data_IF_495369161971
#
_entry.id   IF_495369161971
#
_cell.length_a   1.000
_cell.length_b   1.000
_cell.length_c   1.000
_cell.angle_alpha   90.00
_cell.angle_beta   90.00
_cell.angle_gamma   90.00
#
_symmetry.space_group_name_H-M   'P 1'
#
loop_
_entity.id
_entity.type
_entity.pdbx_description
1 polymer ?
#
# COMPACT_ATOMS: atom_id res chain seq x y z
N UNK A 1 4.83 13.93 24.37
CA UNK A 1 5.43 14.67 23.54
C UNK A 1 4.87 14.69 21.95
N UNK A 2 5.25 13.31 21.90
CA UNK A 2 4.72 13.04 20.02
C UNK A 2 3.30 13.29 19.64
N UNK A 3 2.49 13.08 20.46
CA UNK A 3 1.20 13.59 20.22
C UNK A 3 1.11 14.79 19.88
N UNK A 4 1.34 15.59 20.53
CA UNK A 4 1.24 17.10 20.18
C UNK A 4 2.28 17.64 18.67
N UNK A 5 3.45 16.98 18.91
CA UNK A 5 3.78 17.11 17.26
C UNK A 5 3.23 16.46 16.60
N UNK A 6 2.55 15.25 16.50
CA UNK A 6 1.93 14.86 15.28
C UNK A 6 0.49 15.64 15.14
N UNK A 7 -0.21 16.16 16.10
CA UNK A 7 -1.47 17.47 16.36
C UNK A 7 -0.75 18.80 15.39
N UNK A 8 0.49 19.36 15.63
CA UNK A 8 0.80 20.40 15.04
C UNK A 8 0.93 20.51 13.46
N UNK A 9 1.78 19.21 13.41
CA UNK A 9 1.60 18.42 12.22
C UNK A 9 0.72 18.33 11.23
N UNK A 10 -0.36 17.95 11.52
CA UNK A 10 -1.86 18.20 11.33
C UNK A 10 -2.67 19.32 10.83
N UNK A 11 -2.48 20.02 12.08
CA UNK A 11 -2.79 21.54 11.48
C UNK A 11 -2.27 22.26 10.30
N UNK A 12 -0.73 21.82 10.09
CA UNK A 12 -0.02 22.62 9.01
C UNK A 12 -0.69 21.65 8.00
N UNK A 13 -0.42 20.37 7.79
CA UNK A 13 -0.90 20.18 6.58
C UNK A 13 -2.72 20.27 6.27
N UNK A 14 -3.14 20.58 7.28
CA UNK A 14 -5.05 21.30 6.65
C UNK A 14 -4.98 22.58 5.76
N UNK A 15 -3.68 23.75 6.74
CA UNK A 15 -3.33 24.83 5.88
C UNK A 15 -2.70 24.43 4.69
N UNK A 16 -1.89 23.63 4.45
CA UNK A 16 -1.35 23.61 3.18
C UNK A 16 -2.44 22.85 2.11
N UNK A 17 -3.32 22.11 2.25
CA UNK A 17 -4.62 21.84 1.58
C UNK A 17 -5.81 22.92 1.50
N UNK A 18 -5.84 23.90 2.75
CA UNK A 18 -6.36 24.99 2.05
C UNK A 18 -6.09 26.00 0.82
N UNK A 19 -4.74 26.06 1.28
CA UNK A 19 -3.92 27.07 0.21
C UNK A 19 -3.70 26.98 -1.24
N UNK A 20 -4.14 25.26 -1.27
CA UNK A 20 -3.87 24.73 -2.72
C UNK A 20 -5.48 24.29 -2.98
N UNK A 21 -6.50 24.65 -2.64
CA UNK A 21 -7.85 24.52 -3.27
C UNK A 21 -8.76 25.30 -2.09
N UNK A 22 -9.85 26.24 -2.83
CA UNK A 22 -11.03 26.74 -1.97
C UNK A 22 -12.11 25.44 -2.01
N UNK A 23 -11.82 24.39 -2.35
CA UNK A 23 -12.76 23.58 -2.21
C UNK A 23 -12.30 22.98 -0.65
N UNK A 24 -11.68 23.23 -0.03
CA UNK A 24 -10.93 22.83 1.71
C UNK A 24 -11.99 23.58 2.74
N UNK A 25 -12.78 23.11 3.61
CA UNK A 25 -13.50 23.51 3.83
C UNK A 25 -12.99 22.93 5.83
N UNK A 26 -13.18 23.65 6.52
CA UNK A 26 -13.38 22.64 7.74
C UNK A 26 -15.13 23.00 8.48
N UNK A 27 -14.80 21.79 8.55
CA UNK A 27 -16.47 21.39 9.36
C UNK A 27 -16.79 21.26 10.79
N UNK A 28 -17.42 22.42 11.17
CA UNK A 28 -17.72 22.73 12.28
C UNK A 28 -19.14 21.71 13.33
N UNK A 29 -19.11 20.76 12.25
CA UNK A 29 -20.34 20.19 12.43
C UNK A 29 -19.69 18.98 13.90
N UNK A 30 -20.67 18.85 14.86
CA UNK A 30 -20.71 18.17 16.35
C UNK A 30 -21.74 17.13 16.52
N UNK A 31 -21.70 16.05 17.40
CA UNK A 31 -22.75 15.14 17.98
C UNK A 31 -22.54 15.44 19.04
N UNK A 32 -22.93 16.00 19.64
CA UNK A 32 -23.12 15.68 21.36
C UNK A 32 -23.46 14.82 21.97
N UNK A 33 -24.21 13.80 21.56
CA UNK A 33 -24.61 11.99 21.58
C UNK A 33 -23.61 11.64 21.54
N UNK A 34 -22.75 11.68 20.80
CA UNK A 34 -21.75 10.71 20.44
C UNK A 34 -20.38 11.16 21.28
N UNK A 35 -19.55 10.35 21.84
CA UNK A 35 -17.81 11.16 22.93
C UNK A 35 -16.80 10.56 21.76
N UNK A 36 -17.15 9.19 20.92
CA UNK A 36 -16.64 8.78 19.89
C UNK A 36 -15.63 9.68 18.81
N UNK A 37 -14.66 10.12 18.86
CA UNK A 37 -14.35 10.93 17.50
C UNK A 37 -14.66 10.18 16.15
N UNK A 38 -14.03 9.07 16.02
CA UNK A 38 -14.61 7.77 14.87
C UNK A 38 -16.02 7.88 14.43
N UNK A 39 -16.58 7.85 15.67
CA UNK A 39 -18.25 7.48 15.43
C UNK A 39 -18.87 9.03 14.87
N UNK A 40 -18.18 10.04 15.29
CA UNK A 40 -18.18 11.48 14.88
C UNK A 40 -18.35 10.99 13.04
N UNK A 41 -17.13 10.87 12.71
CA UNK A 41 -16.23 10.88 11.76
C UNK A 41 -17.54 10.11 10.59
N UNK A 42 -18.06 9.12 10.92
CA UNK A 42 -18.27 7.98 10.12
C UNK A 42 -19.86 8.58 10.42
N UNK A 43 -20.63 9.48 11.34
CA UNK A 43 -22.29 9.74 11.57
C UNK A 43 -21.40 11.31 10.46
N UNK A 44 -20.79 12.29 10.59
CA UNK A 44 -20.48 12.94 9.55
C UNK A 44 -20.56 12.95 7.73
N UNK A 45 -19.74 11.76 7.12
CA UNK A 45 -19.96 10.91 6.47
C UNK A 45 -21.00 10.29 6.00
N UNK A 46 -22.18 9.96 6.59
CA UNK A 46 -23.29 9.07 6.29
C UNK A 46 -23.83 10.73 5.93
N UNK A 47 -24.24 11.62 6.87
CA UNK A 47 -24.96 12.95 6.93
C UNK A 47 -25.00 13.72 5.86
N UNK A 48 -23.18 13.72 5.07
CA UNK A 48 -23.03 14.66 4.02
C UNK A 48 -22.81 13.82 2.49
N UNK A 49 -23.41 12.65 2.70
CA UNK A 49 -23.56 11.47 1.51
C UNK A 49 -21.83 11.34 1.16
N UNK A 50 -21.10 11.72 1.75
CA UNK A 50 -19.71 11.50 1.96
C UNK A 50 -18.64 10.34 1.89
N UNK A 51 -17.35 9.95 1.87
CA UNK A 51 -16.52 9.23 1.91
C UNK A 51 -15.73 10.04 2.64
N UNK A 52 -15.02 8.71 3.96
CA UNK A 52 -14.05 9.49 4.22
C UNK A 52 -12.60 8.83 4.14
N UNK A 53 -11.30 9.74 4.11
CA UNK A 53 -10.25 8.86 3.93
C UNK A 53 -9.25 8.96 4.97
N UNK A 54 -8.92 7.89 5.03
CA UNK A 54 -8.16 7.53 6.57
C UNK A 54 -7.23 6.22 6.47
N UNK A 55 -6.38 6.31 6.91
CA UNK A 55 -5.35 4.54 6.63
C UNK A 55 -5.30 4.09 7.90
N UNK A 56 -6.85 4.26 8.99
CA UNK A 56 -7.10 3.32 9.95
C UNK A 56 -7.72 2.30 9.42
N UNK A 57 -7.48 0.84 9.47
CA UNK A 57 -8.21 -0.19 9.03
C UNK A 57 -8.82 -0.44 10.08
N UNK A 58 -9.36 -0.47 11.02
CA UNK A 58 -10.31 -0.45 11.83
C UNK A 58 -11.76 0.71 12.18
N UNK A 59 -11.39 1.46 11.99
CA UNK A 59 -12.37 2.94 11.41
C UNK A 59 -12.93 2.42 10.11
N UNK A 60 -12.15 1.68 9.14
CA UNK A 60 -12.32 1.21 7.88
C UNK A 60 -13.79 0.33 8.19
N UNK A 61 -13.39 -0.86 8.77
CA UNK A 61 -14.17 -2.00 9.19
C UNK A 61 -15.74 -1.77 9.83
N UNK A 62 -15.68 -0.55 10.47
CA UNK A 62 -16.61 -0.13 11.76
C UNK A 62 -17.67 0.94 10.50
N UNK A 63 -17.33 1.39 9.50
CA UNK A 63 -17.56 2.52 8.88
C UNK A 63 -18.16 1.71 7.94
N UNK A 64 -17.83 0.90 7.18
CA UNK A 64 -18.17 -0.04 5.74
C UNK A 64 -20.04 -0.68 6.59
N UNK A 65 -19.97 -1.20 8.19
CA UNK A 65 -21.09 -1.45 8.50
C UNK A 65 -22.38 -0.96 8.45
N UNK A 66 -21.55 0.37 8.69
CA UNK A 66 -22.56 1.67 8.72
C UNK A 66 -22.56 2.38 7.35
N UNK A 67 -22.18 1.70 6.24
CA UNK A 67 -22.59 2.11 4.86
C UNK A 67 -21.81 3.34 4.28
N UNK A 68 -20.81 3.67 5.02
CA UNK A 68 -19.97 4.83 4.73
C UNK A 68 -18.65 4.24 4.29
N UNK A 69 -18.55 4.43 2.88
CA UNK A 69 -17.27 4.35 2.24
C UNK A 69 -16.04 4.60 2.64
N UNK A 70 -14.99 4.04 3.20
CA UNK A 70 -13.55 4.62 3.28
C UNK A 70 -12.52 4.29 2.29
N UNK A 71 -11.93 5.47 2.27
CA UNK A 71 -10.58 5.56 0.73
C UNK A 71 -9.49 5.41 1.98
N UNK A 72 -8.71 4.51 1.50
CA UNK A 72 -7.45 4.32 2.42
C UNK A 72 -6.17 4.27 0.98
N UNK A 73 -5.39 5.44 1.75
CA UNK A 73 -4.00 5.79 0.58
C UNK A 73 -3.29 4.38 0.45
N UNK A 74 -2.88 3.49 1.40
CA UNK A 74 -2.37 2.74 1.12
C UNK A 74 -2.92 1.28 0.65
N UNK A 75 -4.13 1.30 0.19
CA UNK A 75 -5.25 0.34 -0.41
C UNK A 75 -4.85 0.91 -1.73
N UNK A 76 -4.74 2.18 -2.42
CA UNK A 76 -4.59 2.69 -3.31
C UNK A 76 -3.15 2.49 -3.92
N UNK A 77 -2.03 2.80 -2.99
CA UNK A 77 -0.43 2.54 -3.03
C UNK A 77 -0.23 0.92 -3.57
N UNK A 78 -0.99 0.12 -3.05
CA UNK A 78 -1.45 -1.36 -3.55
C UNK A 78 -1.73 -1.30 -4.61
N UNK A 79 -2.42 -0.71 -5.13
CA UNK A 79 -3.07 -0.47 -6.14
C UNK A 79 -2.47 -0.45 -7.25
N UNK A 80 -1.88 0.76 -7.40
CA UNK A 80 -0.61 1.40 -8.57
C UNK A 80 0.45 0.76 -8.47
N UNK A 81 0.58 -0.66 -7.62
CA UNK A 81 1.88 -1.25 -7.86
C UNK A 81 1.64 -2.08 -9.41
N UNK A 82 2.91 -2.40 -10.00
CA UNK A 82 2.75 -3.29 -11.17
C UNK A 82 2.58 -4.86 -10.98
N UNK A 83 1.88 -5.03 -11.89
CA UNK A 83 0.58 -6.14 -11.42
C UNK A 83 1.54 -7.19 -12.22
N UNK A 84 2.94 -7.77 -11.55
CA UNK A 84 3.45 -8.69 -11.98
C UNK A 84 2.79 -10.02 -12.37
N UNK A 85 1.91 -10.88 -13.34
CA UNK A 85 1.59 -11.88 -13.54
C UNK A 85 2.33 -13.43 -14.14
N UNK A 86 1.78 -14.59 -13.51
CA UNK A 86 2.45 -15.71 -14.18
C UNK A 86 1.84 -15.70 -15.42
N UNK A 87 3.39 -15.95 -16.14
CA UNK A 87 4.19 -15.88 -17.64
C UNK A 87 4.15 -15.17 -18.28
N UNK A 88 4.47 -13.82 -17.34
CA UNK A 88 5.03 -12.88 -17.79
C UNK A 88 6.26 -12.67 -18.14
N UNK A 89 7.21 -12.16 -18.78
CA UNK A 89 8.92 -12.40 -19.17
C UNK A 89 9.62 -11.00 -18.44
N UNK A 90 10.08 -11.48 -17.50
CA UNK A 90 10.42 -9.49 -16.43
C UNK A 90 12.41 -9.88 -16.82
N UNK A 91 12.90 -9.04 -17.00
CA UNK A 91 14.67 -8.61 -16.70
C UNK A 91 14.98 -8.79 -15.24
N UNK A 92 15.31 -9.14 -14.42
CA UNK A 92 15.74 -9.08 -13.27
C UNK A 92 17.62 -9.11 -13.23
N UNK A 93 18.50 -8.47 -12.64
CA UNK A 93 19.95 -8.56 -11.72
C UNK A 93 19.80 -9.49 -10.72
N UNK A 94 20.76 -10.79 -11.04
CA UNK A 94 20.84 -11.73 -9.76
C UNK A 94 22.07 -11.10 -8.99
N UNK A 95 21.60 -10.76 -7.65
CA UNK A 95 22.18 -9.98 -7.26
C UNK A 95 23.10 -10.97 -6.08
N UNK A 96 22.50 -12.78 -5.68
CA UNK A 96 22.76 -13.13 -4.97
C UNK A 96 22.42 -14.72 -5.00
N UNK A 97 22.67 -15.93 -4.52
CA UNK A 97 22.18 -17.03 -4.54
C UNK A 97 20.82 -16.85 -3.04
N UNK A 98 20.04 -17.61 -3.94
CA UNK A 98 19.01 -18.12 -3.07
C UNK A 98 18.96 -19.07 -2.00
N UNK A 99 17.83 -19.23 -1.20
CA UNK A 99 17.85 -20.07 -0.60
C UNK A 99 18.02 -22.08 -1.05
N UNK A 100 17.40 -22.31 -1.52
CA UNK A 100 17.39 -23.56 -2.08
C UNK A 100 18.50 -23.48 -3.23
N UNK A 101 19.45 -24.91 -3.52
CA UNK A 101 20.25 -25.30 -4.46
C UNK A 101 20.11 -24.27 -6.06
N UNK A 102 20.89 -24.05 -6.60
CA UNK A 102 20.62 -23.38 -7.98
C UNK A 102 19.77 -22.41 -7.99
N UNK A 103 18.97 -21.63 -6.98
CA UNK A 103 18.32 -20.17 -7.06
C UNK A 103 19.23 -19.37 -6.92
N UNK A 104 18.64 -18.04 -7.96
CA UNK A 104 19.09 -16.79 -7.78
C UNK A 104 18.20 -15.96 -7.61
N UNK A 105 18.45 -14.97 -6.53
CA UNK A 105 17.70 -13.72 -6.02
C UNK A 105 18.27 -12.37 -6.42
N UNK A 106 17.00 -11.66 -6.93
CA UNK A 106 17.13 -10.25 -7.54
C UNK A 106 15.91 -9.47 -6.62
N UNK A 107 15.45 -7.90 -6.97
CA UNK A 107 14.12 -7.76 -6.48
C UNK A 107 14.00 -6.54 -7.82
N UNK A 108 12.79 -6.02 -7.75
CA UNK A 108 12.08 -4.91 -8.28
C UNK A 108 12.75 -3.63 -7.77
N UNK A 109 12.04 -2.53 -8.77
CA UNK A 109 12.49 -0.98 -7.86
C UNK A 109 11.87 -0.86 -7.16
N UNK A 110 10.61 -1.41 -6.78
CA UNK A 110 9.83 -1.65 -5.51
C UNK A 110 9.90 -2.66 -4.21
N UNK A 111 11.52 -3.05 -4.44
CA UNK A 111 11.57 -3.95 -3.66
C UNK A 111 10.90 -5.09 -3.46
N UNK A 112 10.33 -5.68 -4.29
CA UNK A 112 9.78 -6.69 -4.43
C UNK A 112 10.63 -7.91 -5.01
N UNK A 113 11.24 -8.98 -4.24
CA UNK A 113 11.77 -10.33 -4.46
C UNK A 113 11.40 -11.24 -5.50
N UNK A 114 12.76 -11.49 -6.43
CA UNK A 114 12.18 -11.86 -7.27
C UNK A 114 13.11 -13.56 -7.00
N UNK A 115 12.50 -14.48 -6.71
CA UNK A 115 13.36 -15.93 -6.88
C UNK A 115 13.51 -16.18 -8.67
N UNK A 116 14.35 -16.56 -9.11
CA UNK A 116 14.45 -17.79 -10.22
C UNK A 116 15.04 -18.76 -10.06
N UNK A 117 14.54 -19.74 -10.30
CA UNK A 117 15.04 -21.21 -10.55
C UNK A 117 16.46 -21.32 -11.75
N UNK A 118 17.21 -22.25 -11.47
CA UNK A 118 18.44 -22.37 -12.01
C UNK A 118 19.47 -20.89 -12.39
N UNK A 119 19.41 -19.90 -11.44
CA UNK A 119 20.25 -19.22 -11.90
C UNK A 119 21.52 -18.51 -10.86
N UNK A 120 21.46 -19.68 -9.98
CA UNK A 120 22.57 -19.14 -8.87
C UNK A 120 23.57 -18.70 -9.54
N UNK A 121 23.96 -19.65 -10.93
CA UNK A 121 25.16 -19.07 -11.36
C UNK A 121 25.61 -18.27 -12.45
N UNK A 122 24.11 -17.30 -12.49
CA UNK A 122 24.42 -16.17 -13.07
C UNK A 122 24.42 -14.97 -11.88
N UNK A 123 24.48 -15.17 -10.90
CA UNK A 123 24.97 -13.84 -10.12
C UNK A 123 25.86 -12.62 -10.65
N UNK A 124 25.78 -11.21 -10.36
CA UNK A 124 26.03 -10.39 -11.00
C UNK A 124 25.38 -9.81 -12.48
N UNK A 125 24.89 -10.67 -13.24
CA UNK A 125 24.18 -10.87 -14.73
C UNK A 125 22.46 -10.40 -14.31
N UNK A 126 22.14 -10.05 -15.29
CA UNK A 126 21.06 -9.82 -15.94
C UNK A 126 20.35 -10.96 -16.90
N UNK A 127 18.67 -11.78 -16.40
CA UNK A 127 18.24 -12.63 -17.02
C UNK A 127 16.82 -12.38 -17.40
N UNK A 128 16.70 -13.03 -18.48
CA UNK A 128 15.17 -12.85 -18.69
C UNK A 128 14.96 -14.16 -18.08
N UNK A 129 13.74 -13.72 -16.82
CA UNK A 129 12.86 -15.00 -16.43
C UNK A 129 11.52 -14.78 -16.85
N UNK A 130 11.09 -15.72 -16.85
CA UNK A 130 9.11 -16.40 -17.06
C UNK A 130 9.12 -16.50 -15.58
N UNK A 131 7.83 -15.69 -15.30
CA UNK A 131 7.23 -15.55 -13.76
C UNK A 131 5.82 -16.70 -13.67
N UNK A 132 6.48 -17.87 -12.54
CA UNK A 132 6.23 -19.15 -12.49
C UNK A 132 4.80 -18.41 -11.15
N UNK A 133 4.87 -18.22 -10.48
CA UNK A 133 4.20 -18.07 -9.27
C UNK A 133 4.47 -16.46 -8.58
N UNK A 134 3.20 -16.20 -7.85
CA UNK A 134 3.45 -14.85 -7.04
C UNK A 134 3.17 -15.00 -5.91
N UNK A 135 3.85 -14.55 -4.20
CA UNK A 135 3.27 -15.72 -3.22
C UNK A 135 3.36 -14.20 -2.51
N UNK A 136 2.18 -13.86 -1.98
CA UNK A 136 2.11 -13.02 -0.51
C UNK A 136 2.49 -13.63 0.38
N UNK A 137 3.21 -12.22 1.30
CA UNK A 137 3.42 -13.30 2.65
C UNK A 137 3.45 -11.46 3.60
N UNK A 138 2.69 -11.62 4.83
CA UNK A 138 2.90 -10.50 5.66
C UNK A 138 3.88 -9.72 5.40
N UNK A 139 5.44 -10.36 5.34
CA UNK A 139 6.76 -9.25 5.04
C UNK A 139 6.90 -9.23 3.50
N UNK A 140 6.25 -9.43 3.13
CA UNK A 140 5.81 -8.63 1.49
C UNK A 140 5.75 -9.50 0.52
N UNK A 141 5.77 -9.09 -0.65
CA UNK A 141 5.70 -9.71 -2.09
C UNK A 141 6.95 -10.61 -2.76
N UNK A 142 6.57 -11.76 -2.75
CA UNK A 142 8.22 -12.79 -3.64
C UNK A 142 7.19 -12.86 -5.01
N UNK A 143 8.06 -13.57 -6.14
CA UNK A 143 7.64 -13.30 -7.09
C UNK A 143 8.63 -14.27 -7.54
N UNK A 144 8.39 -15.88 -7.84
CA UNK A 144 9.05 -16.97 -8.09
C UNK A 144 8.89 -17.12 -10.02
N UNK A 145 10.33 -17.28 -10.18
CA UNK A 145 10.20 -17.08 -11.68
C UNK A 145 11.16 -18.37 -12.27
N UNK A 146 11.60 -18.74 -13.53
CA UNK A 146 12.18 -19.66 -14.36
C UNK A 146 13.01 -18.94 -15.38
N UNK A 147 14.41 -19.27 -15.91
CA UNK A 147 14.89 -18.39 -16.81
C UNK A 147 14.25 -18.77 -18.15
N UNK A 148 14.23 -17.64 -18.96
CA UNK A 148 13.81 -17.95 -20.07
C UNK A 148 14.84 -18.66 -21.02
N UNK A 149 14.53 -19.86 -21.67
CA UNK A 149 15.65 -20.53 -22.81
C UNK A 149 15.75 -19.85 -24.24
#
# INVERSE_FOLDING_TARGET
AEKRVRGRRGLDYVRRLQDASDQVRVEGTDYADIDAVDAKLVRLGRDLDGQVLSTDHTLAKVAAIQGVRVLNVNDLADAVKAAVLPGEQIEVKILREGREQDQGVGYLDDGTMIVVEEAAAKVGNRVQAEVTSVLQSPSGKMIFSRLVR
#
